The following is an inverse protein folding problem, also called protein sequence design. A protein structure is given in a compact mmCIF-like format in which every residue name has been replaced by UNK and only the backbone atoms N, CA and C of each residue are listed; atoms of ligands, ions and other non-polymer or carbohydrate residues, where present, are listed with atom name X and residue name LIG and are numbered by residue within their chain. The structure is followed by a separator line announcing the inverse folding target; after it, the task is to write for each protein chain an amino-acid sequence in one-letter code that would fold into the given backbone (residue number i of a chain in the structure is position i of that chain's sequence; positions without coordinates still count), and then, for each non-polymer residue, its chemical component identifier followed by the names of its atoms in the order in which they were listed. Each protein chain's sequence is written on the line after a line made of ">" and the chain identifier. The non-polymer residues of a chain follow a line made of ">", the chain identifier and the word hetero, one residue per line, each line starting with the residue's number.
data_IF_080568801851
#
_entry.id   IF_080568801851
#
_cell.length_a   1.000
_cell.length_b   1.000
_cell.length_c   1.000
_cell.angle_alpha   90.00
_cell.angle_beta   90.00
_cell.angle_gamma   90.00
#
_symmetry.space_group_name_H-M   'P 1'
#
loop_
_entity.id
_entity.type
_entity.pdbx_description
1 polymer ?
#
# COMPACT_ATOMS: atom_id res chain seq x y z
N UNK A 1 -26.72 -16.02 13.01
CA UNK A 1 -25.70 -16.24 13.41
C UNK A 1 -24.67 -14.68 13.15
N UNK A 2 -23.95 -14.23 14.08
CA UNK A 2 -23.40 -13.27 13.71
C UNK A 2 -21.96 -13.30 13.00
N UNK A 3 -21.83 -12.19 11.99
CA UNK A 3 -20.17 -12.74 11.22
C UNK A 3 -19.11 -12.66 11.89
N UNK A 4 -18.35 -13.56 11.64
CA UNK A 4 -17.45 -13.65 12.40
C UNK A 4 -16.09 -12.28 11.55
N UNK A 5 -15.93 -11.71 12.69
CA UNK A 5 -14.92 -10.47 12.01
C UNK A 5 -13.53 -10.91 12.64
N UNK A 6 -13.10 -12.06 12.99
CA UNK A 6 -11.59 -12.40 13.44
C UNK A 6 -10.86 -12.38 12.15
N UNK A 7 -9.65 -11.53 12.30
CA UNK A 7 -8.45 -11.58 11.21
C UNK A 7 -8.23 -12.60 10.64
N UNK A 8 -8.64 -13.36 9.88
CA UNK A 8 -7.67 -14.42 9.39
C UNK A 8 -6.09 -14.47 8.98
N UNK A 9 -5.44 -14.99 9.95
CA UNK A 9 -3.78 -14.99 9.54
C UNK A 9 -3.73 -15.21 8.71
N UNK A 10 -2.27 -14.78 7.70
CA UNK A 10 -2.06 -15.12 6.41
C UNK A 10 -1.45 -16.43 6.68
N UNK A 11 -1.62 -17.67 5.93
CA UNK A 11 -1.23 -19.08 5.95
C UNK A 11 0.65 -18.47 5.84
N UNK A 12 1.38 -19.37 6.89
CA UNK A 12 2.86 -19.44 6.51
C UNK A 12 3.62 -20.51 5.68
N UNK A 13 2.33 -21.23 5.12
CA UNK A 13 2.93 -22.35 4.29
C UNK A 13 4.27 -21.23 2.98
N UNK A 14 5.13 -21.76 2.64
CA UNK A 14 5.51 -21.59 1.56
C UNK A 14 4.74 -22.34 0.02
N UNK A 15 4.29 -21.50 -0.56
CA UNK A 15 2.93 -22.38 -1.32
C UNK A 15 4.14 -22.22 -2.64
N UNK A 16 5.11 -21.12 -2.84
CA UNK A 16 5.69 -21.06 -4.18
C UNK A 16 4.93 -20.27 -5.42
N UNK A 17 3.78 -19.68 -5.29
CA UNK A 17 2.91 -18.86 -5.32
C UNK A 17 2.33 -17.52 -4.99
N UNK A 18 2.03 -16.47 -5.50
CA UNK A 18 2.33 -15.57 -5.08
C UNK A 18 0.28 -14.65 -5.80
N UNK A 19 -0.11 -14.28 -4.49
CA UNK A 19 -1.64 -13.81 -4.31
C UNK A 19 -2.26 -12.89 -5.49
N UNK A 20 -0.66 -12.23 -5.88
CA UNK A 20 -1.50 -10.90 -6.81
C UNK A 20 -1.21 -11.67 -8.36
N UNK A 21 -1.93 -11.50 -9.64
CA UNK A 21 -1.85 -12.25 -11.18
C UNK A 21 -0.91 -11.58 -11.85
N UNK A 22 0.20 -12.76 -11.71
CA UNK A 22 1.53 -12.14 -12.29
C UNK A 22 1.89 -11.30 -13.87
N UNK A 23 0.44 -11.95 -14.57
CA UNK A 23 0.46 -11.56 -16.22
C UNK A 23 -0.14 -9.51 -15.82
N UNK A 24 -0.87 -9.20 -14.88
CA UNK A 24 -0.83 -7.49 -14.36
C UNK A 24 0.16 -7.21 -14.02
N UNK A 25 1.04 -8.08 -13.23
CA UNK A 25 2.42 -7.31 -12.37
C UNK A 25 3.10 -7.15 -13.43
N UNK A 26 3.21 -8.14 -14.44
CA UNK A 26 4.31 -7.81 -15.45
C UNK A 26 3.77 -6.80 -16.19
N UNK A 27 2.76 -6.64 -16.37
CA UNK A 27 1.75 -5.34 -17.45
C UNK A 27 2.05 -4.17 -16.81
N UNK A 28 1.70 -3.75 -16.14
CA UNK A 28 2.69 -2.66 -15.22
C UNK A 28 4.12 -2.32 -15.23
N UNK A 29 4.94 -3.75 -15.16
CA UNK A 29 6.33 -3.33 -15.06
C UNK A 29 6.61 -3.02 -17.06
N UNK A 30 5.75 -3.45 -18.04
CA UNK A 30 6.40 -2.99 -19.36
C UNK A 30 5.64 -1.47 -19.54
N UNK A 31 5.14 -1.31 -18.44
CA UNK A 31 4.09 -0.15 -18.72
C UNK A 31 5.59 0.92 -18.30
N UNK A 32 6.78 0.98 -17.95
CA UNK A 32 7.77 1.71 -17.96
C UNK A 32 8.27 2.00 -19.38
N UNK A 33 8.67 3.16 -19.11
CA UNK A 33 9.19 4.01 -20.69
C UNK A 33 10.23 3.52 -21.28
N UNK A 34 11.52 3.66 -19.74
CA UNK A 34 12.68 2.61 -20.41
C UNK A 34 12.65 1.88 -20.60
N UNK A 35 11.66 0.57 -20.52
CA UNK A 35 11.45 -0.81 -21.29
C UNK A 35 12.83 -1.86 -20.72
N UNK A 36 12.92 -1.53 -19.23
CA UNK A 36 13.87 -2.45 -18.81
C UNK A 36 13.40 -3.60 -18.97
N UNK A 37 14.32 -4.98 -19.04
CA UNK A 37 13.75 -6.19 -19.39
C UNK A 37 14.21 -7.25 -18.16
N UNK A 38 12.99 -7.46 -17.62
CA UNK A 38 12.72 -8.46 -16.52
C UNK A 38 12.02 -9.88 -16.69
N UNK A 39 13.32 -10.56 -15.86
CA UNK A 39 13.11 -11.97 -15.98
C UNK A 39 11.69 -12.17 -15.23
N UNK A 40 10.87 -13.64 -15.84
CA UNK A 40 10.14 -14.18 -15.00
C UNK A 40 9.93 -13.87 -13.65
N UNK A 41 11.30 -14.79 -13.00
CA UNK A 41 11.70 -14.36 -11.43
C UNK A 41 11.88 -13.41 -10.63
N UNK A 42 12.26 -12.86 -11.54
CA UNK A 42 12.05 -11.14 -10.81
C UNK A 42 10.69 -10.41 -11.22
N UNK A 43 10.11 -10.62 -11.85
CA UNK A 43 8.38 -10.33 -12.04
C UNK A 43 7.99 -10.99 -10.81
N UNK A 44 8.27 -12.00 -10.87
CA UNK A 44 7.69 -13.21 -9.21
C UNK A 44 8.04 -12.22 -7.85
N UNK A 45 9.42 -12.03 -7.89
CA UNK A 45 10.01 -11.22 -6.42
C UNK A 45 9.43 -10.19 -6.19
N UNK A 46 9.30 -8.89 -7.82
CA UNK A 46 8.28 -7.85 -7.45
C UNK A 46 6.78 -8.08 -7.05
N UNK A 47 6.30 -8.94 -7.46
CA UNK A 47 4.72 -9.41 -7.23
C UNK A 47 4.88 -9.46 -5.64
N UNK A 48 5.43 -10.10 -4.96
CA UNK A 48 5.82 -11.00 -3.32
C UNK A 48 6.27 -9.45 -2.86
N UNK A 49 7.04 -8.61 -3.35
CA UNK A 49 7.21 -7.70 -2.80
C UNK A 49 6.38 -6.54 -2.74
N UNK A 50 5.38 -6.49 -3.46
CA UNK A 50 4.24 -5.77 -3.51
C UNK A 50 3.16 -6.35 -2.60
N UNK A 51 2.96 -7.45 -2.40
CA UNK A 51 2.19 -8.06 -1.60
C UNK A 51 2.60 -7.47 0.15
N UNK A 52 4.00 -7.53 0.12
CA UNK A 52 4.50 -7.12 1.53
C UNK A 52 4.22 -5.70 1.87
N UNK A 53 4.21 -4.98 0.53
CA UNK A 53 4.29 -3.02 0.62
C UNK A 53 2.93 -3.03 0.77
N UNK A 54 1.78 -3.56 0.20
CA UNK A 54 0.43 -3.73 0.75
C UNK A 54 0.00 -3.96 2.27
N UNK A 55 0.76 -4.71 2.89
CA UNK A 55 0.51 -5.04 4.19
C UNK A 55 1.00 -4.12 5.03
N UNK A 56 2.33 -3.60 4.64
CA UNK A 56 3.24 -2.57 5.51
C UNK A 56 2.79 -1.19 5.50
N UNK A 57 2.16 -0.81 4.87
CA UNK A 57 1.31 0.39 3.86
C UNK A 57 -0.02 0.45 4.84
N UNK A 58 -0.81 -0.96 4.94
CA UNK A 58 -2.01 -0.66 5.75
C UNK A 58 -1.66 -0.52 7.09
N UNK A 59 -0.57 -1.74 8.04
CA UNK A 59 0.14 -1.58 9.07
C UNK A 59 0.31 -0.30 9.63
N UNK A 60 1.31 0.62 8.62
CA UNK A 60 1.59 2.00 9.27
C UNK A 60 0.68 2.83 9.09
N UNK A 61 -0.32 2.73 8.24
CA UNK A 61 -1.69 3.66 8.39
C UNK A 61 -2.97 3.17 9.46
N UNK A 62 -2.40 1.67 9.45
CA UNK A 62 -3.38 1.30 11.07
C UNK A 62 -2.62 2.11 12.51
N UNK A 63 -1.64 2.42 12.35
CA UNK A 63 -0.53 2.66 13.49
C UNK A 63 -0.91 4.02 13.78
N UNK A 64 -0.94 4.98 12.68
CA UNK A 64 -1.44 6.36 12.59
C UNK A 64 -3.05 6.39 13.29
N UNK A 65 -3.61 5.68 13.11
CA UNK A 65 -5.61 5.68 13.78
C UNK A 65 -5.12 5.34 14.75
N UNK A 66 -4.09 3.87 15.29
CA UNK A 66 -4.13 4.10 16.62
C UNK A 66 -3.84 5.44 18.00
N UNK A 67 -2.48 5.83 16.68
CA UNK A 67 -2.09 6.74 17.98
C UNK A 67 -3.04 8.42 18.01
N UNK A 68 -4.19 8.05 17.49
CA UNK A 68 -5.11 9.56 17.54
C UNK A 68 -5.64 9.47 19.22
N UNK A 69 -5.83 10.69 19.96
CA UNK A 69 -6.60 10.65 21.29
C UNK A 69 -8.01 9.19 21.54
N UNK A 70 -8.63 9.69 20.28
CA UNK A 70 -9.89 8.88 20.12
C UNK A 70 -9.76 7.64 19.30
N UNK A 71 -9.02 6.17 19.45
CA UNK A 71 -8.54 5.38 17.98
C UNK A 71 -10.20 4.80 17.35
N UNK A 72 -10.09 4.90 16.21
CA UNK A 72 -11.45 4.90 14.99
C UNK A 72 -11.07 3.19 14.28
N UNK A 73 -11.66 2.48 14.83
CA UNK A 73 -11.48 1.21 14.10
C UNK A 73 -11.18 1.22 12.30
N UNK A 74 -11.89 2.19 11.55
CA UNK A 74 -11.93 2.04 10.18
C UNK A 74 -10.49 3.43 9.94
N UNK A 75 -9.42 2.96 8.77
CA UNK A 75 -8.72 4.01 8.10
C UNK A 75 -9.79 4.68 6.72
N UNK A 76 -8.74 6.31 7.66
CA UNK A 76 -9.73 7.05 6.04
C UNK A 76 -8.51 7.92 5.22
N UNK A 77 -8.97 8.28 4.38
CA UNK A 77 -7.96 8.97 3.33
C UNK A 77 -6.44 9.89 4.17
N UNK A 78 -7.02 10.17 4.90
CA UNK A 78 -5.91 11.04 5.59
C UNK A 78 -5.14 10.71 6.73
N UNK A 79 -5.51 9.74 7.04
CA UNK A 79 -4.41 8.32 7.69
C UNK A 79 -3.59 8.19 7.00
N UNK A 80 -3.97 7.54 5.49
CA UNK A 80 -2.89 7.09 4.52
C UNK A 80 -2.36 8.40 4.42
N UNK A 81 -2.20 9.55 3.85
CA UNK A 81 -1.46 10.58 3.89
C UNK A 81 -0.97 11.07 4.68
N UNK A 82 -1.22 10.98 6.15
CA UNK A 82 -0.52 11.24 7.00
C UNK A 82 0.63 9.99 7.73
N UNK A 83 0.21 8.67 6.85
CA UNK A 83 1.25 7.93 7.19
C UNK A 83 2.40 8.11 6.40
N UNK A 84 2.18 8.05 4.77
CA UNK A 84 2.83 8.44 4.02
C UNK A 84 3.65 9.51 4.26
N UNK A 85 3.62 10.56 4.98
CA UNK A 85 4.19 11.74 4.90
C UNK A 85 5.33 11.77 5.92
N UNK A 86 4.94 10.80 7.16
CA UNK A 86 5.36 10.99 8.13
C UNK A 86 6.44 9.67 8.28
N UNK A 87 6.54 8.74 6.90
CA UNK A 87 7.56 7.45 6.77
C UNK A 87 8.43 7.55 5.58
N UNK A 88 9.77 7.71 5.92
CA UNK A 88 10.97 8.00 4.71
C UNK A 88 10.71 6.97 3.96
N UNK A 89 10.88 5.46 4.11
CA UNK A 89 10.32 5.01 2.99
C UNK A 89 9.10 4.53 2.02
N UNK A 90 8.07 5.57 2.65
CA UNK A 90 7.42 5.87 1.74
C UNK A 90 7.22 7.15 1.20
N UNK A 91 8.40 7.89 1.22
CA UNK A 91 8.59 9.35 0.39
C UNK A 91 8.31 9.33 -0.96
N UNK A 92 8.36 7.91 -1.60
CA UNK A 92 7.99 8.12 -2.95
C UNK A 92 6.63 8.42 -3.52
N UNK A 93 5.87 8.05 -2.60
CA UNK A 93 4.22 7.78 -2.85
C UNK A 93 3.79 9.25 -2.63
N UNK A 94 4.68 10.09 -1.73
CA UNK A 94 3.84 11.51 -1.57
C UNK A 94 3.38 12.49 -2.51
N UNK A 95 3.85 12.46 -4.06
CA UNK A 95 3.34 12.73 -5.11
C UNK A 95 1.61 12.22 -5.59
N UNK A 96 1.67 10.55 -5.02
CA UNK A 96 0.21 9.64 -5.37
C UNK A 96 -0.35 10.05 -4.33
N UNK A 97 -0.33 10.25 -3.36
CA UNK A 97 -0.51 10.26 -1.99
C UNK A 97 -0.64 11.65 -1.43
N UNK A 98 -1.24 12.73 -1.85
CA UNK A 98 -0.49 14.38 -1.24
C UNK A 98 -1.84 14.07 0.20
N UNK A 99 -1.28 15.39 0.72
CA UNK A 99 -2.06 15.45 2.29
C UNK A 99 -2.83 16.68 1.62
N UNK A 100 -4.49 16.02 1.71
CA UNK A 100 -5.72 16.90 1.92
C UNK A 100 -5.06 18.63 2.18
N UNK A 101 -5.71 19.70 1.27
CA UNK A 101 -5.95 20.55 1.36
C UNK A 101 -7.24 21.48 1.71
N UNK A 102 -7.82 22.31 2.24
CA UNK A 102 -9.03 23.14 1.94
C UNK A 102 -8.86 23.78 0.07
N UNK A 103 -10.27 23.79 -0.46
CA UNK A 103 -9.79 24.46 -1.93
C UNK A 103 -9.62 26.04 -2.11
N UNK A 104 -10.22 26.44 -0.47
CA UNK A 104 -9.48 27.84 -0.20
C UNK A 104 -8.12 28.04 -0.36
N UNK A 105 -7.07 27.05 0.39
CA UNK A 105 -5.66 27.12 0.46
C UNK A 105 -5.46 26.78 -0.94
N UNK A 106 -5.97 25.96 -2.01
CA UNK A 106 -5.38 25.01 -3.40
C UNK A 106 -5.99 26.45 -4.34
N UNK A 107 -6.86 27.41 -3.84
CA UNK A 107 -7.19 28.56 -4.78
C UNK A 107 -5.82 29.60 -4.51
N UNK A 108 -4.53 29.40 -3.70
CA UNK A 108 -3.99 30.49 -3.68
C UNK A 108 -2.45 30.18 -3.97
N UNK A 109 -2.66 28.94 -4.30
CA UNK A 109 -1.45 28.26 -5.03
C UNK A 109 -1.29 28.65 -6.55
#
# INVERSE_FOLDING_TARGET
>A
MPYNNTPIAPSKEVTGHVSLPLARVQKIIHADPQRIAVSKNAAFAIALATEMFIQHLATTTHNVVKAERKPRRNIQYRDVSSAVAKTDNLEFAVDVVPKTITFKEARKR
#
